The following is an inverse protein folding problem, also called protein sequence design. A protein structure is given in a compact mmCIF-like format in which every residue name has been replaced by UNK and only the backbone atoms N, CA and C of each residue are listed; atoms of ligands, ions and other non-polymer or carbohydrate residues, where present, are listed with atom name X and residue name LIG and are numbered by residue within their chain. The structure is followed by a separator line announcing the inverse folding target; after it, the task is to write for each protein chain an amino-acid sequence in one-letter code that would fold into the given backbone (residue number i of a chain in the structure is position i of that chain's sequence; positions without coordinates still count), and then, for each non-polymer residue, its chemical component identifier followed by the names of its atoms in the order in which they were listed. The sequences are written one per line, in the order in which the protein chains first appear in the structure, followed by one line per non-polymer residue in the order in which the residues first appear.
data_IF_877346250551
#
_entry.id   IF_877346250551
#
_cell.length_a   1.000
_cell.length_b   1.000
_cell.length_c   1.000
_cell.angle_alpha   90.00
_cell.angle_beta   90.00
_cell.angle_gamma   90.00
#
_symmetry.space_group_name_H-M   'P 1'
#
loop_
_entity.id
_entity.type
_entity.pdbx_description
1 polymer ?
#
# COMPACT_ATOMS: atom_id res chain seq x y z
N UNK A 1 -11.52 -12.01 -20.71
CA UNK A 1 -11.91 -12.10 -19.40
C UNK A 1 -13.45 -12.70 -18.92
N UNK A 2 -13.76 -13.14 -17.95
CA UNK A 2 -14.68 -13.43 -17.69
C UNK A 2 -15.39 -12.72 -16.34
N UNK A 3 -15.99 -12.05 -16.61
CA UNK A 3 -16.32 -11.09 -14.80
C UNK A 3 -17.15 -12.50 -13.96
N UNK A 4 -16.84 -12.36 -12.50
CA UNK A 4 -17.34 -12.96 -11.58
C UNK A 4 -18.48 -12.79 -11.46
N UNK A 5 -19.23 -11.51 -11.76
CA UNK A 5 -20.62 -11.41 -11.40
C UNK A 5 -20.85 -11.35 -10.23
N UNK A 6 -20.39 -10.75 -9.43
CA UNK A 6 -20.60 -10.22 -8.06
C UNK A 6 -19.01 -10.30 -6.95
N UNK A 7 -19.26 -9.45 -6.40
CA UNK A 7 -17.83 -8.46 -5.53
C UNK A 7 -17.78 -9.96 -4.36
N UNK A 8 -15.99 -10.03 -4.68
CA UNK A 8 -15.33 -10.97 -3.41
C UNK A 8 -15.72 -10.47 -2.08
N UNK A 9 -15.42 -9.36 -1.65
CA UNK A 9 -15.86 -9.09 -0.10
C UNK A 9 -17.51 -8.07 -0.49
N UNK A 10 -18.27 -8.42 0.49
CA UNK A 10 -19.54 -7.66 0.06
C UNK A 10 -19.54 -6.73 1.16
N UNK A 11 -18.60 -7.27 2.68
CA UNK A 11 -18.92 -5.93 4.17
C UNK A 11 -17.49 -5.72 4.32
N UNK A 12 -17.78 -4.69 5.48
CA UNK A 12 -16.22 -4.06 6.18
C UNK A 12 -16.46 -4.90 7.46
N UNK A 13 -15.46 -5.60 7.38
CA UNK A 13 -15.19 -5.98 8.96
C UNK A 13 -15.53 -5.26 10.08
N UNK A 14 -14.95 -3.95 9.86
CA UNK A 14 -15.28 -2.81 11.03
C UNK A 14 -16.55 -1.82 11.03
N UNK A 15 -17.27 -2.45 9.88
CA UNK A 15 -18.86 -2.01 9.86
C UNK A 15 -18.79 0.05 9.17
N UNK A 16 -17.97 0.02 9.04
CA UNK A 16 -17.24 1.32 8.24
C UNK A 16 -16.26 1.00 7.03
N UNK A 17 -15.97 2.59 6.42
CA UNK A 17 -15.21 2.74 5.10
C UNK A 17 -15.56 1.85 4.00
N UNK A 18 -14.62 1.59 2.75
CA UNK A 18 -14.88 0.97 1.78
C UNK A 18 -14.18 -0.45 1.54
N UNK A 19 -14.94 -0.61 0.56
CA UNK A 19 -14.08 -2.50 0.01
C UNK A 19 -13.25 -2.41 -1.52
N UNK A 20 -12.69 -1.32 -1.15
CA UNK A 20 -11.66 -1.23 -2.87
C UNK A 20 -10.14 -0.98 -2.10
N UNK A 21 -9.38 -0.62 -3.29
CA UNK A 21 -7.67 -0.47 -3.00
C UNK A 21 -7.39 -1.92 -2.85
N UNK A 22 -7.54 -3.44 -3.77
CA UNK A 22 -7.47 -4.63 -3.20
C UNK A 22 -5.61 -4.47 -4.17
N UNK A 23 -5.23 -5.27 -3.17
CA UNK A 23 -3.60 -5.87 -2.97
C UNK A 23 -3.83 -7.22 -3.54
N UNK A 24 -3.28 -8.71 -4.06
CA UNK A 24 -3.13 -9.96 -4.38
C UNK A 24 -1.93 -9.94 -4.04
N UNK A 25 -0.82 -10.60 -3.09
CA UNK A 25 0.14 -11.39 -2.52
C UNK A 25 0.61 -12.71 -2.53
N UNK A 26 0.93 -13.14 -3.66
CA UNK A 26 1.25 -15.00 -2.86
C UNK A 26 2.74 -15.14 -2.35
N UNK A 27 2.76 -15.68 -1.27
CA UNK A 27 3.62 -15.74 0.05
C UNK A 27 4.80 -16.75 -0.79
N UNK A 28 5.82 -16.16 -0.66
CA UNK A 28 6.97 -17.18 -1.32
C UNK A 28 7.05 -18.13 -0.11
N UNK A 29 6.64 -18.26 1.21
CA UNK A 29 6.95 -18.83 2.28
C UNK A 29 6.46 -20.29 1.97
N UNK A 30 5.04 -19.75 2.12
CA UNK A 30 3.84 -20.87 2.03
C UNK A 30 3.22 -21.30 1.13
N UNK A 31 3.25 -20.39 0.16
CA UNK A 31 2.41 -20.53 -1.49
C UNK A 31 0.87 -20.69 -1.13
N UNK A 32 0.81 -19.93 -0.04
CA UNK A 32 -0.70 -19.37 -0.10
C UNK A 32 -0.43 -18.07 -0.37
N UNK A 33 -2.00 -17.20 -1.01
CA UNK A 33 -2.29 -16.06 -1.91
C UNK A 33 -2.99 -15.62 -0.66
N UNK A 34 -2.86 -14.20 -0.55
CA UNK A 34 -3.81 -13.26 0.26
C UNK A 34 -4.38 -12.41 -0.55
N UNK A 35 -5.32 -11.75 -0.01
CA UNK A 35 -6.39 -10.66 -0.69
C UNK A 35 -6.07 -9.42 0.95
N UNK A 36 -5.69 -8.16 0.61
CA UNK A 36 -5.51 -6.96 1.39
C UNK A 36 -6.59 -5.63 0.29
N UNK A 37 -7.12 -5.25 1.54
CA UNK A 37 -8.11 -3.94 1.09
C UNK A 37 -8.96 -3.51 2.06
N UNK A 38 -9.13 -2.05 1.60
CA UNK A 38 -9.99 -1.14 2.26
C UNK A 38 -9.74 0.02 2.08
N UNK A 39 -10.26 0.87 2.65
CA UNK A 39 -10.13 2.54 2.47
C UNK A 39 -10.94 2.54 3.50
N UNK A 40 -10.45 3.65 4.74
CA UNK A 40 -10.81 3.87 5.80
C UNK A 40 -10.18 2.92 7.40
N UNK A 41 -9.84 1.49 7.14
CA UNK A 41 -9.37 0.47 7.07
C UNK A 41 -8.53 -0.30 6.22
N UNK A 42 -7.73 -1.12 7.19
CA UNK A 42 -7.00 -2.32 6.28
C UNK A 42 -7.00 -3.10 6.71
N UNK A 43 -7.88 -4.26 5.86
CA UNK A 43 -8.19 -5.88 6.09
C UNK A 43 -7.04 -6.74 5.31
N UNK A 44 -7.05 -8.15 5.86
CA UNK A 44 -6.38 -8.97 5.05
C UNK A 44 -6.87 -10.22 4.91
N UNK A 45 -7.15 -11.07 4.36
CA UNK A 45 -7.58 -13.01 4.27
C UNK A 45 -6.85 -13.67 3.96
N UNK A 46 -6.93 -14.74 3.62
CA UNK A 46 -5.95 -15.90 2.94
C UNK A 46 -7.21 -16.02 1.60
N UNK A 47 -6.92 -16.39 0.14
CA UNK A 47 -7.58 -16.36 -0.73
C UNK A 47 -8.01 -18.06 -0.83
N UNK A 48 -8.67 -18.61 -1.19
CA UNK A 48 -9.04 -19.93 -1.59
C UNK A 48 -7.93 -20.44 -2.51
N UNK A 49 -7.93 -21.34 -3.15
CA UNK A 49 -7.55 -22.30 -4.33
C UNK A 49 -7.40 -21.57 -5.64
N UNK A 50 -8.80 -21.39 -5.92
CA UNK A 50 -9.63 -20.85 -7.30
C UNK A 50 -9.07 -19.23 -7.01
N UNK A 51 -8.78 -18.48 -6.69
CA UNK A 51 -8.40 -16.86 -6.25
C UNK A 51 -9.90 -16.07 -6.28
N UNK A 52 -11.01 -17.25 -6.11
CA UNK A 52 -12.39 -16.17 -6.16
C UNK A 52 -12.97 -15.99 -5.20
N UNK A 53 -12.34 -15.84 -4.10
CA UNK A 53 -13.15 -15.90 -2.89
C UNK A 53 -12.17 -16.11 -1.62
N UNK A 54 -12.26 -15.08 -0.32
CA UNK A 54 -11.37 -15.70 0.23
C UNK A 54 -12.17 -16.35 1.50
N UNK A 55 -10.89 -17.02 2.32
CA UNK A 55 -11.10 -17.98 3.98
C UNK A 55 -11.73 -16.95 4.93
N UNK A 56 -13.16 -16.92 5.33
CA UNK A 56 -13.67 -15.52 5.44
C UNK A 56 -13.06 -15.97 6.96
N UNK A 57 -12.92 -17.16 7.72
CA UNK A 57 -12.08 -17.15 9.08
C UNK A 57 -10.76 -16.79 9.55
N UNK A 58 -9.93 -16.55 8.01
CA UNK A 58 -8.71 -16.23 8.24
C UNK A 58 -8.54 -14.32 8.30
N UNK A 59 -9.83 -13.87 7.90
CA UNK A 59 -10.12 -12.05 7.69
C UNK A 59 -9.84 -11.66 9.26
N UNK A 60 -8.73 -10.28 8.85
CA UNK A 60 -8.18 -9.89 10.16
C UNK A 60 -8.23 -8.50 10.25
N UNK A 61 -8.70 -7.70 10.59
CA UNK A 61 -8.38 -5.84 10.46
C UNK A 61 -6.88 -5.72 11.01
N UNK A 62 -5.77 -5.12 9.99
CA UNK A 62 -4.84 -4.92 9.92
C UNK A 62 -4.45 -3.30 10.06
N UNK A 63 -5.50 -2.47 10.09
CA UNK A 63 -4.81 -1.32 10.38
C UNK A 63 -4.08 -1.00 11.11
N UNK A 64 -3.03 -0.14 10.85
CA UNK A 64 -1.97 0.40 12.46
C UNK A 64 -2.65 1.58 13.04
N UNK A 65 -2.66 1.34 14.39
CA UNK A 65 -3.00 2.18 15.23
C UNK A 65 -3.03 3.26 15.56
N UNK A 66 -3.33 4.35 15.95
CA UNK A 66 -2.67 5.73 16.10
C UNK A 66 -1.83 6.25 14.48
N UNK A 67 -1.20 7.39 14.91
CA UNK A 67 -0.72 8.32 13.84
C UNK A 67 -1.77 9.42 13.63
N UNK A 68 -1.14 10.30 12.54
CA UNK A 68 -1.94 11.24 12.11
C UNK A 68 -1.73 11.68 10.56
N UNK A 69 -2.68 12.63 9.73
CA UNK A 69 -2.17 12.91 8.34
C UNK A 69 -0.99 13.26 7.98
N UNK A 70 -0.08 13.36 8.97
CA UNK A 70 1.54 13.87 8.71
C UNK A 70 2.48 12.73 9.06
N UNK A 71 2.08 12.22 9.47
CA UNK A 71 2.89 10.44 10.04
C UNK A 71 2.47 9.06 9.41
N UNK A 72 1.48 8.47 9.85
CA UNK A 72 1.20 7.32 9.68
C UNK A 72 -0.13 6.43 9.71
N UNK A 73 -1.19 7.89 10.55
CA UNK A 73 -2.67 7.28 9.80
C UNK A 73 -3.20 6.54 8.72
N UNK A 74 -3.79 5.47 8.82
CA UNK A 74 -3.87 4.71 7.72
C UNK A 74 -5.31 5.61 6.81
N UNK A 75 -4.76 5.50 5.57
CA UNK A 75 -6.19 6.19 4.64
C UNK A 75 -6.34 4.76 3.80
N UNK A 76 -5.67 4.47 2.63
CA UNK A 76 -6.11 3.17 1.80
C UNK A 76 -4.78 2.71 1.17
N UNK A 77 -5.21 1.84 -0.05
CA UNK A 77 -3.99 1.26 -0.93
C UNK A 77 -3.00 0.38 0.10
N UNK A 78 -3.31 -0.35 0.23
CA UNK A 78 -2.45 -1.76 0.95
C UNK A 78 -1.68 -2.11 0.02
N UNK A 79 -0.30 -2.43 0.31
CA UNK A 79 0.32 -3.55 -0.46
C UNK A 79 1.29 -4.17 0.37
N UNK A 80 1.83 -5.08 -0.23
CA UNK A 80 2.23 -6.07 0.88
C UNK A 80 3.65 -6.90 -0.28
N UNK A 81 4.75 -6.94 0.12
CA UNK A 81 6.07 -7.46 -0.17
C UNK A 81 6.49 -8.46 0.99
N UNK A 82 7.40 -8.81 0.70
CA UNK A 82 7.95 -10.56 1.02
C UNK A 82 9.78 -10.18 0.78
N UNK A 83 10.26 -10.00 1.72
CA UNK A 83 12.09 -9.39 1.36
C UNK A 83 13.07 -9.83 2.81
N UNK A 84 13.12 -10.95 2.20
CA UNK A 84 14.42 -11.52 3.34
C UNK A 84 13.77 -12.19 4.76
N UNK A 85 12.87 -12.39 5.08
CA UNK A 85 12.14 -12.99 6.24
C UNK A 85 10.97 -12.06 6.67
N UNK A 86 11.26 -11.04 6.20
CA UNK A 86 9.80 -9.98 6.19
C UNK A 86 8.80 -9.51 5.76
N UNK A 87 7.84 -9.29 6.04
CA UNK A 87 6.86 -8.80 5.48
C UNK A 87 6.98 -7.07 5.71
N UNK A 88 6.85 -6.34 4.21
CA UNK A 88 6.45 -5.12 4.68
C UNK A 88 5.00 -4.92 3.44
N UNK A 89 4.62 -3.92 4.83
CA UNK A 89 3.03 -3.34 4.68
C UNK A 89 2.70 -1.71 3.90
N UNK A 90 2.72 -1.51 3.16
CA UNK A 90 2.77 -0.29 2.50
C UNK A 90 1.49 0.26 2.74
N UNK A 91 1.07 1.43 2.69
CA UNK A 91 -0.49 1.89 2.60
C UNK A 91 -0.26 3.39 2.34
N UNK A 92 -1.15 4.11 2.35
CA UNK A 92 -1.47 5.79 1.90
C UNK A 92 -2.21 6.18 2.71
N UNK A 93 -1.21 8.00 3.11
CA UNK A 93 -1.93 8.32 4.37
C UNK A 93 -2.05 9.99 3.45
N UNK A 94 -3.34 10.13 4.23
CA UNK A 94 -4.16 11.41 3.99
C UNK A 94 -4.92 11.46 2.32
N UNK A 95 -5.78 12.07 1.90
CA UNK A 95 -6.33 12.23 0.75
C UNK A 95 -5.81 12.26 -0.34
N UNK A 96 -6.14 11.30 -1.79
CA UNK A 96 -5.96 11.46 -3.01
C UNK A 96 -5.79 13.01 -3.53
N UNK A 97 -6.46 13.91 -3.29
CA UNK A 97 -7.05 15.25 -3.47
C UNK A 97 -5.82 16.24 -2.92
N UNK A 98 -5.00 15.47 -1.35
CA UNK A 98 -4.56 16.45 -1.19
C UNK A 98 -2.82 16.49 -1.73
N UNK A 99 -1.80 17.72 -1.40
CA UNK A 99 -0.67 17.39 -1.82
C UNK A 99 -0.05 16.73 -1.18
N UNK A 100 0.05 16.78 0.22
CA UNK A 100 0.32 16.06 1.19
C UNK A 100 0.30 13.99 1.02
N UNK A 101 -0.67 13.85 0.13
CA UNK A 101 -0.73 12.29 0.29
C UNK A 101 0.39 11.56 0.09
N UNK A 102 0.68 11.18 0.95
CA UNK A 102 2.28 9.98 0.98
C UNK A 102 1.90 8.34 1.33
N UNK A 103 3.00 7.47 1.22
CA UNK A 103 3.49 6.29 1.16
C UNK A 103 3.88 6.26 2.27
N UNK A 104 3.49 5.28 3.49
CA UNK A 104 4.69 4.87 4.91
C UNK A 104 4.63 3.41 4.55
N UNK A 105 5.36 2.98 5.82
CA UNK A 105 5.47 1.44 5.84
C UNK A 105 5.68 1.00 7.15
N UNK A 106 4.73 -0.73 7.51
CA UNK A 106 5.26 -0.82 8.77
C UNK A 106 5.80 -2.22 8.00
N UNK A 107 6.06 -3.16 9.10
CA UNK A 107 6.55 -4.64 8.96
C UNK A 107 5.93 -5.56 9.90
N UNK A 108 5.85 -7.24 9.15
CA UNK A 108 5.13 -7.85 10.30
C UNK A 108 6.05 -9.70 10.07
N UNK A 109 5.54 -9.90 10.88
CA UNK A 109 6.27 -11.72 10.71
C UNK A 109 5.57 -12.49 10.39
N UNK A 110 4.43 -12.41 9.80
CA UNK A 110 3.26 -12.83 9.29
C UNK A 110 2.54 -12.04 7.85
N UNK A 111 1.72 -12.81 7.13
CA UNK A 111 1.17 -12.29 5.69
C UNK A 111 -0.07 -11.88 6.34
N UNK A 112 -0.65 -12.07 7.50
CA UNK A 112 -1.32 -11.49 8.45
C UNK A 112 -1.26 -10.38 9.70
N UNK A 113 -0.13 -10.38 9.76
CA UNK A 113 0.07 -9.00 10.85
C UNK A 113 0.48 -9.99 12.02
N UNK A 114 0.30 -9.40 13.52
CA UNK A 114 0.59 -8.04 13.12
C UNK A 114 1.22 -6.86 13.22
N UNK A 115 1.02 -5.55 12.10
CA UNK A 115 1.60 -4.90 11.81
C UNK A 115 2.50 -3.60 12.88
N UNK A 116 3.88 -3.87 12.93
CA UNK A 116 4.51 -3.00 13.47
C UNK A 116 5.01 -1.40 12.55
N UNK A 117 4.72 -0.34 12.84
CA UNK A 117 4.73 0.47 11.92
C UNK A 117 6.14 0.96 12.48
N UNK A 118 7.27 1.16 11.03
CA UNK A 118 8.41 1.58 11.28
C UNK A 118 8.65 2.78 12.24
N UNK A 119 9.60 2.69 12.81
CA UNK A 119 10.33 3.94 13.33
C UNK A 119 10.27 5.10 12.41
N UNK A 120 10.57 5.12 11.64
CA UNK A 120 10.94 6.25 10.06
C UNK A 120 9.74 5.67 9.31
N UNK A 121 8.99 5.81 8.82
CA UNK A 121 7.45 5.31 8.70
C UNK A 121 7.86 5.52 6.83
N UNK A 122 7.85 7.04 6.44
CA UNK A 122 8.06 7.22 5.74
C UNK A 122 8.56 7.20 4.10
N UNK A 123 8.13 6.73 3.47
CA UNK A 123 8.91 5.80 2.36
C UNK A 123 8.90 6.54 1.00
N UNK A 124 7.71 7.11 1.23
CA UNK A 124 7.68 8.71 -0.04
C UNK A 124 6.48 9.77 -0.06
N UNK A 125 6.79 10.81 0.25
CA UNK A 125 6.37 12.28 0.15
C UNK A 125 6.78 13.31 -0.62
N UNK A 126 5.72 14.52 -0.91
CA UNK A 126 5.95 15.02 -1.96
C UNK A 126 7.54 15.83 -1.76
N UNK A 127 7.56 16.88 -2.97
CA UNK A 127 9.51 17.14 -3.07
C UNK A 127 8.75 18.54 -4.09
N UNK A 128 7.92 19.52 -3.30
CA UNK A 128 7.89 20.87 -3.79
C UNK A 128 9.04 21.37 -4.65
N UNK A 129 10.39 21.10 -4.12
CA UNK A 129 11.53 21.49 -5.17
C UNK A 129 11.14 21.31 -6.43
N UNK A 130 11.15 20.32 -7.09
CA UNK A 130 10.83 19.35 -7.99
C UNK A 130 9.38 19.40 -8.67
N UNK A 131 8.93 20.33 -8.16
CA UNK A 131 6.84 20.45 -7.89
C UNK A 131 6.23 19.15 -7.84
N UNK A 132 6.86 18.38 -7.02
CA UNK A 132 6.35 16.93 -6.75
C UNK A 132 5.22 16.90 -5.49
N UNK A 133 3.66 16.86 -5.93
CA UNK A 133 2.53 16.81 -5.17
C UNK A 133 2.00 15.48 -5.23
N UNK A 134 1.52 15.33 -3.63
CA UNK A 134 0.39 14.10 -3.16
C UNK A 134 0.96 12.37 -3.78
N UNK A 135 2.40 11.99 -3.69
CA UNK A 135 3.03 10.56 -4.19
C UNK A 135 2.49 9.60 -3.24
N UNK A 136 1.70 8.86 -4.37
CA UNK A 136 1.00 7.42 -2.94
C UNK A 136 0.26 6.85 -4.24
N UNK A 137 -0.68 5.68 -3.04
CA UNK A 137 -1.19 4.84 -3.93
C UNK A 137 0.07 4.07 -4.51
N UNK A 138 0.92 3.10 -3.52
CA UNK A 138 2.05 2.53 -4.67
C UNK A 138 1.20 1.40 -4.93
N UNK A 139 2.27 0.82 -5.84
CA UNK A 139 3.01 -0.79 -5.75
C UNK A 139 4.43 -0.47 -5.86
N UNK A 140 4.87 -1.92 -5.57
CA UNK A 140 6.06 -2.20 -5.91
C UNK A 140 6.84 -3.36 -6.60
N UNK A 141 7.79 -3.30 -7.49
CA UNK A 141 8.30 -3.72 -8.84
C UNK A 141 9.60 -4.66 -8.05
N UNK A 142 9.79 -5.60 -8.01
CA UNK A 142 11.03 -6.08 -7.62
C UNK A 142 11.27 -6.73 -8.92
N UNK A 143 13.09 -6.52 -9.57
CA UNK A 143 13.72 -7.36 -10.94
C UNK A 143 13.53 -8.35 -10.56
N UNK A 144 13.00 -9.63 -11.23
CA UNK A 144 13.08 -10.59 -11.04
C UNK A 144 14.53 -11.62 -10.72
N UNK A 145 14.83 -12.01 -10.03
CA UNK A 145 15.93 -12.91 -9.70
C UNK A 145 17.43 -11.58 -9.34
N UNK A 146 16.82 -10.56 -8.66
CA UNK A 146 17.72 -9.30 -7.91
C UNK A 146 17.05 -9.00 -6.93
N UNK A 147 17.80 -8.50 -5.99
CA UNK A 147 17.43 -7.42 -4.91
C UNK A 147 17.64 -5.99 -5.50
N UNK A 148 16.99 -5.70 -6.22
CA UNK A 148 16.25 -4.35 -6.82
C UNK A 148 15.10 -4.09 -6.88
N UNK A 149 14.88 -2.89 -6.54
CA UNK A 149 13.24 -2.55 -5.99
C UNK A 149 13.43 -1.71 -6.60
N UNK A 150 11.93 -0.81 -7.33
CA UNK A 150 11.12 0.37 -7.22
C UNK A 150 9.79 0.64 -6.65
N UNK A 151 9.81 1.52 -6.36
CA UNK A 151 8.19 2.06 -6.68
C UNK A 151 7.26 2.36 -7.35
N UNK A 152 6.49 2.25 -7.77
CA UNK A 152 5.26 2.95 -8.93
C UNK A 152 4.40 3.69 -7.88
N UNK A 153 3.86 4.45 -8.53
CA UNK A 153 3.32 5.36 -7.73
C UNK A 153 2.39 6.54 -8.76
N UNK A 154 1.44 7.47 -7.72
CA UNK A 154 0.71 8.69 -8.61
C UNK A 154 1.16 9.59 -7.68
N UNK A 155 1.19 10.73 -8.76
CA UNK A 155 1.27 12.34 -8.32
C UNK A 155 0.42 12.86 -9.23
N UNK A 156 0.27 14.47 -8.49
CA UNK A 156 -1.37 15.31 -8.80
C UNK A 156 -0.13 15.41 -9.93
N UNK A 157 -0.64 16.13 -11.04
CA UNK A 157 -0.17 17.07 -12.16
C UNK A 157 -0.03 18.36 -12.08
N UNK A 158 0.79 19.38 -11.58
CA UNK A 158 1.08 20.32 -11.09
C UNK A 158 0.59 21.62 -11.50
N UNK A 159 -0.18 21.21 -12.98
CA UNK A 159 -1.08 22.31 -13.34
C UNK A 159 -2.43 22.55 -12.64
N UNK A 160 -2.74 21.14 -11.96
CA UNK A 160 -4.19 21.02 -11.34
C UNK A 160 -4.30 20.35 -10.15
N UNK A 161 -3.32 20.92 -9.46
CA UNK A 161 -3.13 21.27 -7.98
C UNK A 161 -4.68 21.33 -7.35
N UNK A 162 -5.48 22.65 -8.32
CA UNK A 162 -6.73 22.99 -7.33
C UNK A 162 -7.90 22.36 -8.13
N UNK A 163 -7.71 21.17 -9.21
CA UNK A 163 -8.95 21.09 -9.44
C UNK A 163 -10.03 19.77 -9.00
N UNK A 164 -9.79 19.53 -7.99
CA UNK A 164 -10.80 19.06 -7.38
C UNK A 164 -10.14 17.91 -6.73
N UNK A 165 -10.25 16.45 -6.25
CA UNK A 165 -10.21 15.09 -5.56
C UNK A 165 -8.94 14.49 -6.10
N UNK A 166 -7.86 15.37 -6.86
CA UNK A 166 -6.99 14.61 -7.32
C UNK A 166 -6.81 13.66 -8.64
N UNK A 167 -7.97 14.24 -9.32
CA UNK A 167 -8.16 13.82 -10.93
C UNK A 167 -7.39 13.57 -11.86
N UNK A 168 -6.42 14.86 -12.27
CA UNK A 168 -5.50 14.66 -13.02
C UNK A 168 -4.37 14.39 -12.65
N UNK A 169 -3.84 13.01 -12.48
CA UNK A 169 -3.05 12.08 -11.98
C UNK A 169 -1.94 11.07 -12.79
N UNK A 170 -0.59 11.88 -12.51
CA UNK A 170 0.72 11.00 -13.31
C UNK A 170 1.18 9.78 -12.70
N UNK A 171 1.41 9.18 -13.34
CA UNK A 171 2.20 7.61 -13.17
C UNK A 171 3.82 7.95 -12.84
N UNK A 172 4.04 7.60 -11.69
CA UNK A 172 5.81 7.81 -11.75
C UNK A 172 6.21 6.69 -11.09
N UNK A 173 7.93 6.33 -11.42
CA UNK A 173 8.38 5.10 -10.79
C UNK A 173 10.22 5.82 -10.35
N UNK A 174 10.20 5.27 -9.28
CA UNK A 174 11.64 5.81 -8.64
C UNK A 174 12.32 4.21 -8.14
N UNK A 175 13.40 4.49 -7.73
CA UNK A 175 14.23 2.90 -7.36
C UNK A 175 14.00 3.52 -5.64
N UNK A 176 13.37 2.14 -5.50
CA UNK A 176 13.30 1.96 -3.77
C UNK A 176 14.67 1.15 -3.44
N UNK A 177 14.91 1.47 -2.37
CA UNK A 177 16.35 1.01 -1.75
C UNK A 177 16.01 0.33 -0.06
N UNK A 178 16.53 -0.56 0.33
CA UNK A 178 16.66 -0.71 1.98
C UNK A 178 18.38 -0.55 2.49
N UNK A 179 18.30 -0.33 3.89
CA UNK A 179 19.49 -0.19 4.59
C UNK A 179 19.90 -1.42 4.85
N UNK A 180 20.72 -2.03 5.24
CA UNK A 180 21.72 -3.18 5.92
C UNK A 180 20.68 -3.78 7.32
N UNK A 181 20.35 -3.17 7.67
CA UNK A 181 19.21 -3.62 8.95
C UNK A 181 18.02 -3.78 8.34
N UNK A 182 17.22 -3.76 6.99
CA UNK A 182 16.16 -4.33 6.15
C UNK A 182 15.31 -2.86 6.50
N UNK A 183 15.10 -1.64 6.58
CA UNK A 183 14.53 -0.54 6.75
C UNK A 183 14.77 -0.10 5.53
N UNK A 184 13.65 0.79 5.21
CA UNK A 184 13.45 1.30 3.88
C UNK A 184 14.30 2.72 3.83
N UNK A 185 15.21 2.81 2.96
CA UNK A 185 15.44 4.43 2.52
C UNK A 185 14.44 5.48 2.46
N UNK A 186 14.07 6.45 2.68
CA UNK A 186 13.03 7.16 1.83
C UNK A 186 13.26 7.54 0.68
N UNK A 187 11.96 7.47 -0.16
CA UNK A 187 12.69 7.60 -2.30
C UNK A 187 12.10 9.38 -1.88
N UNK A 188 13.39 10.05 -2.66
CA UNK A 188 13.30 10.90 -3.17
C UNK A 188 12.34 11.36 -4.40
N UNK A 189 10.81 11.35 -4.50
CA UNK A 189 10.49 11.59 -6.13
C UNK A 189 11.42 12.52 -6.95
N UNK A 190 11.11 11.98 -8.16
CA UNK A 190 12.08 12.61 -9.30
C UNK A 190 10.92 12.77 -10.32
N UNK A 191 11.32 13.77 -11.33
CA UNK A 191 10.25 14.46 -12.11
C UNK A 191 9.94 13.32 -12.78
#
# INVERSE_FOLDING_TARGET
FTDLGKPIITSSPTGRGQQIDVDVFTDPVSGKSYLYWGNGYMAGAELNDDMLSVKEETTVVLTPKGGTLQTYAYREAPYVIYRKGVYYFFWSVDDTGSPNYHVVYGTAQSPLGPIEVAKAPIVLIQNPKEEIYGPAHNSILQVPGKDKWYIVYHRINKNHLNDGPGWHREVCIDRMEFNPDGTIKQVIPTP
#
